data_IF_492496101945
#
_entry.id   IF_492496101945
#
_cell.length_a   1.000
_cell.length_b   1.000
_cell.length_c   1.000
_cell.angle_alpha   90.00
_cell.angle_beta   90.00
_cell.angle_gamma   90.00
#
_symmetry.space_group_name_H-M   'P 1'
#
loop_
_entity.id
_entity.type
_entity.pdbx_description
1 polymer ?
#
# COMPACT_ATOMS: atom_id res chain seq x y z
N UNK A 1 21.52 -12.80 15.74
CA UNK A 1 21.24 -11.89 14.89
C UNK A 1 20.66 -12.70 14.26
N UNK A 2 20.32 -14.07 14.13
CA UNK A 2 19.18 -14.86 13.24
C UNK A 2 17.87 -14.43 13.54
N UNK A 3 17.63 -14.29 14.73
CA UNK A 3 15.70 -14.22 15.49
C UNK A 3 15.69 -12.82 14.64
N UNK A 4 16.40 -11.69 14.21
CA UNK A 4 15.77 -10.71 13.82
C UNK A 4 15.75 -11.09 12.43
N UNK A 5 16.10 -11.67 11.89
CA UNK A 5 15.97 -11.46 10.57
C UNK A 5 14.88 -12.50 10.17
N UNK A 6 14.63 -13.69 11.04
CA UNK A 6 13.97 -14.56 10.98
C UNK A 6 12.33 -13.39 10.99
N UNK A 7 12.17 -12.59 12.02
CA UNK A 7 11.02 -11.83 12.29
C UNK A 7 10.69 -10.87 10.62
N UNK A 8 11.91 -10.10 9.81
CA UNK A 8 11.99 -9.64 9.04
C UNK A 8 10.92 -10.80 7.43
N UNK A 9 11.89 -11.79 7.81
CA UNK A 9 11.10 -12.94 6.51
C UNK A 9 9.32 -13.64 7.06
N UNK A 10 9.13 -13.47 8.30
CA UNK A 10 7.69 -13.52 8.86
C UNK A 10 7.03 -12.35 8.36
N UNK A 11 7.10 -10.97 8.99
CA UNK A 11 6.44 -10.05 7.92
C UNK A 11 6.41 -9.91 6.42
N UNK A 12 7.36 -10.23 5.86
CA UNK A 12 7.61 -10.27 4.37
C UNK A 12 6.57 -11.45 3.85
N UNK A 13 6.35 -12.89 4.34
CA UNK A 13 5.99 -14.15 3.87
C UNK A 13 4.30 -13.55 3.91
N UNK A 14 4.13 -13.17 5.17
CA UNK A 14 2.93 -12.45 5.15
C UNK A 14 2.31 -11.85 4.79
N UNK A 15 2.55 -10.95 4.69
CA UNK A 15 2.51 -9.80 3.59
C UNK A 15 2.26 -10.51 1.94
N UNK A 16 3.25 -11.22 1.54
CA UNK A 16 2.96 -11.54 0.31
C UNK A 16 1.88 -12.61 0.00
N UNK A 17 1.65 -13.22 1.05
CA UNK A 17 0.09 -14.45 0.92
C UNK A 17 -1.09 -13.47 1.36
N UNK A 18 -1.12 -12.21 2.00
CA UNK A 18 -2.26 -11.72 2.12
C UNK A 18 -2.92 -10.91 1.04
N UNK A 19 -1.25 -10.22 0.44
CA UNK A 19 -1.65 -9.22 -0.73
C UNK A 19 -1.97 -10.29 -2.19
N UNK A 20 -1.39 -11.59 -2.26
CA UNK A 20 -1.89 -12.22 -3.31
C UNK A 20 -3.26 -12.88 -3.41
N UNK A 21 -3.81 -12.98 -2.22
CA UNK A 21 -5.45 -13.01 -1.80
C UNK A 21 -6.04 -12.19 -2.06
N UNK A 22 -5.16 -10.57 -1.82
CA UNK A 22 -6.55 -9.67 -1.99
C UNK A 22 -6.27 -9.27 -3.11
N UNK A 23 -5.51 -9.90 -4.43
CA UNK A 23 -5.11 -9.55 -6.08
C UNK A 23 -6.61 -10.43 -6.72
N UNK A 24 -7.25 -11.86 -6.19
CA UNK A 24 -7.94 -11.99 -6.51
C UNK A 24 -7.78 -13.27 -7.57
N UNK A 25 -6.14 -13.27 -7.48
CA UNK A 25 -5.66 -14.02 -8.63
C UNK A 25 -5.39 -13.00 -10.14
N UNK A 26 -5.46 -11.88 -10.00
CA UNK A 26 -4.61 -10.83 -10.50
C UNK A 26 -3.60 -10.66 -10.76
N UNK A 27 -2.40 -10.73 -11.72
CA UNK A 27 -1.05 -10.60 -11.95
C UNK A 27 -0.77 -9.36 -12.16
N UNK A 28 0.00 -8.57 -11.82
CA UNK A 28 0.14 -7.20 -12.15
C UNK A 28 1.88 -7.32 -12.50
N UNK A 29 2.26 -7.42 -13.58
CA UNK A 29 3.70 -7.24 -13.77
C UNK A 29 4.14 -5.46 -13.52
N UNK A 30 4.77 -5.98 -11.68
CA UNK A 30 5.23 -4.53 -11.57
C UNK A 30 6.84 -5.01 -11.39
N UNK A 31 7.44 -4.26 -12.33
CA UNK A 31 9.21 -4.56 -12.00
C UNK A 31 9.46 -2.68 -11.15
N UNK A 32 10.11 -2.84 -9.90
CA UNK A 32 9.84 -1.97 -9.31
C UNK A 32 11.30 -0.94 -9.89
N UNK A 33 11.75 -1.70 -10.28
CA UNK A 33 13.40 -0.86 -11.14
C UNK A 33 13.03 -0.09 -11.99
N UNK A 34 11.39 -0.69 -13.03
CA UNK A 34 11.31 0.28 -14.10
C UNK A 34 9.99 1.81 -14.13
N UNK A 35 9.44 1.69 -12.68
CA UNK A 35 8.78 2.17 -11.91
C UNK A 35 9.12 3.56 -11.80
N UNK A 36 8.53 4.88 -12.43
CA UNK A 36 8.84 6.41 -12.54
C UNK A 36 8.25 7.02 -11.56
N UNK A 37 8.76 7.45 -10.71
CA UNK A 37 8.03 8.64 -10.13
C UNK A 37 8.58 9.95 -9.78
N UNK A 38 7.49 10.62 -9.92
CA UNK A 38 8.58 12.45 -9.21
C UNK A 38 8.33 13.09 -7.99
N UNK A 39 9.01 12.76 -7.24
CA UNK A 39 9.82 13.31 -5.77
C UNK A 39 9.66 14.61 -5.76
N UNK A 40 9.60 15.50 -6.79
CA UNK A 40 9.51 17.23 -6.32
C UNK A 40 7.53 17.47 -7.02
N UNK A 41 7.21 16.43 -7.62
CA UNK A 41 5.35 16.99 -7.73
C UNK A 41 5.02 16.74 -6.69
N UNK A 42 4.05 17.99 -6.51
CA UNK A 42 3.14 17.91 -5.74
C UNK A 42 1.47 18.39 -5.85
N UNK A 43 1.74 18.08 -6.82
CA UNK A 43 -0.01 18.38 -7.92
C UNK A 43 -0.66 17.04 -7.30
N UNK A 44 -2.25 17.80 -6.59
CA UNK A 44 -3.11 16.87 -6.30
C UNK A 44 -3.46 15.79 -7.28
N UNK A 45 -3.81 14.53 -6.50
CA UNK A 45 -3.91 13.32 -7.19
C UNK A 45 -2.57 12.59 -7.84
N UNK A 46 -1.54 13.38 -7.63
CA UNK A 46 -0.44 12.64 -7.91
C UNK A 46 0.53 11.33 -7.43
N UNK A 47 0.91 10.34 -8.06
CA UNK A 47 1.53 9.45 -7.26
C UNK A 47 2.50 8.61 -8.58
N UNK A 48 3.40 8.10 -8.05
CA UNK A 48 3.88 6.69 -9.37
C UNK A 48 2.83 6.06 -9.66
N UNK A 49 1.48 5.63 -8.95
CA UNK A 49 0.38 4.67 -9.99
C UNK A 49 0.01 5.89 -11.45
N UNK A 50 -0.31 7.27 -10.41
CA UNK A 50 -0.60 8.12 -11.93
C UNK A 50 0.45 8.64 -12.88
N UNK A 51 1.44 7.58 -12.94
CA UNK A 51 2.62 8.20 -13.29
C UNK A 51 2.42 7.98 -14.90
N UNK A 52 2.11 8.41 -15.90
CA UNK A 52 1.94 7.98 -17.34
C UNK A 52 2.91 6.80 -18.08
N UNK A 53 4.39 6.84 -17.52
CA UNK A 53 5.14 5.83 -17.95
C UNK A 53 4.95 3.95 -17.41
N UNK A 54 4.03 4.39 -16.03
CA UNK A 54 4.21 3.04 -15.07
C UNK A 54 2.69 2.45 -15.84
N UNK A 55 1.43 3.02 -16.31
CA UNK A 55 0.81 2.10 -16.81
C UNK A 55 -0.69 1.48 -15.82
N UNK A 56 0.25 2.26 -14.45
CA UNK A 56 -0.59 1.41 -12.83
C UNK A 56 -2.18 2.14 -13.23
N UNK A 57 -2.51 3.34 -13.82
CA UNK A 57 -3.67 3.60 -13.26
C UNK A 57 -5.40 3.00 -13.61
N UNK A 58 -5.34 2.27 -14.53
CA UNK A 58 -6.30 1.02 -14.42
C UNK A 58 -6.03 0.13 -13.75
N UNK A 59 -5.25 -0.20 -12.66
CA UNK A 59 -4.74 -1.99 -12.12
C UNK A 59 -5.68 -1.54 -11.12
N UNK A 60 -6.99 -0.92 -10.56
CA UNK A 60 -7.58 -0.69 -9.68
C UNK A 60 -8.57 -1.28 -10.51
N UNK A 61 -9.24 -1.10 -11.45
CA UNK A 61 -10.38 -1.22 -11.97
C UNK A 61 -10.26 -2.44 -12.76
N UNK A 62 -9.05 -3.07 -13.33
CA UNK A 62 -8.62 -4.29 -13.68
C UNK A 62 -9.07 -5.11 -12.04
N UNK A 63 -8.52 -4.72 -10.80
CA UNK A 63 -9.11 -5.73 -9.72
C UNK A 63 -10.38 -5.82 -9.62
N UNK A 64 -11.13 -4.50 -9.75
CA UNK A 64 -12.06 -4.29 -9.29
C UNK A 64 -13.24 -5.37 -10.43
N UNK A 65 -12.76 -5.36 -11.82
CA UNK A 65 -13.60 -6.46 -12.61
C UNK A 65 -13.51 -7.84 -12.17
N UNK A 66 -11.61 -8.16 -11.23
CA UNK A 66 -11.64 -9.15 -10.83
C UNK A 66 -12.96 -9.75 -9.75
N UNK A 67 -12.85 -8.65 -8.85
CA UNK A 67 -14.01 -8.67 -7.30
C UNK A 67 -15.00 -8.64 -8.27
N UNK A 68 -15.80 -8.71 -9.25
CA UNK A 68 -16.85 -8.95 -9.55
C UNK A 68 -17.39 -9.88 -10.85
N UNK A 69 -16.13 -11.24 -10.59
CA UNK A 69 -16.28 -12.46 -11.28
C UNK A 69 -16.78 -13.33 -10.34
N UNK A 70 -17.59 -14.60 -10.93
CA UNK A 70 -18.03 -15.61 -9.67
C UNK A 70 -16.78 -16.43 -8.95
N UNK A 71 -15.78 -16.10 -9.43
CA UNK A 71 -14.31 -16.71 -8.80
C UNK A 71 -14.26 -16.13 -7.58
N UNK A 72 -14.28 -14.97 -7.23
CA UNK A 72 -13.78 -14.14 -6.15
C UNK A 72 -15.04 -14.53 -4.84
N UNK A 73 -16.08 -14.90 -4.79
CA UNK A 73 -17.08 -14.44 -4.10
C UNK A 73 -17.55 -13.58 -3.80
N UNK A 74 -17.17 -12.34 -3.78
CA UNK A 74 -17.70 -11.15 -4.02
C UNK A 74 -18.99 -10.16 -3.48
N UNK A 75 -19.20 -10.28 -5.12
CA UNK A 75 -20.29 -9.90 -5.83
C UNK A 75 -21.05 -11.35 -6.25
N UNK A 76 -22.53 -10.91 -6.41
CA UNK A 76 -23.40 -11.66 -6.93
C UNK A 76 -23.88 -11.21 -8.05
N UNK A 77 -23.39 -11.64 -9.05
CA UNK A 77 -23.73 -11.33 -10.78
C UNK A 77 -25.48 -11.78 -10.80
N UNK A 78 -26.25 -12.98 -10.05
CA UNK A 78 -27.63 -13.08 -9.73
C UNK A 78 -28.34 -12.00 -9.60
N UNK A 79 -28.17 -11.30 -8.67
CA UNK A 79 -28.64 -10.37 -7.58
C UNK A 79 -27.99 -9.02 -7.72
N UNK A 80 -26.56 -8.78 -8.87
CA UNK A 80 -26.19 -7.33 -8.93
C UNK A 80 -25.71 -6.81 -7.46
N UNK A 81 -25.59 -7.51 -6.34
CA UNK A 81 -24.98 -6.64 -5.55
C UNK A 81 -23.81 -7.60 -4.83
N UNK A 82 -23.66 -6.86 -3.88
CA UNK A 82 -22.30 -7.48 -3.22
C UNK A 82 -22.51 -7.94 -2.17
N UNK A 83 -22.18 -9.39 -1.66
CA UNK A 83 -22.21 -10.24 0.05
C UNK A 83 -21.42 -9.69 0.54
N UNK A 84 -22.18 -8.69 1.38
CA UNK A 84 -21.90 -7.70 2.62
C UNK A 84 -20.83 -8.72 3.69
N UNK A 85 -21.10 -9.98 3.94
CA UNK A 85 -19.95 -10.57 4.88
C UNK A 85 -18.51 -11.01 4.38
N UNK A 86 -18.55 -11.22 2.69
CA UNK A 86 -17.45 -11.55 1.88
C UNK A 86 -16.49 -10.55 1.54
N UNK A 87 -17.41 -9.27 1.36
CA UNK A 87 -16.37 -7.75 1.63
C UNK A 87 -15.95 -7.45 3.01
N UNK A 88 -16.91 -7.62 3.93
CA UNK A 88 -16.47 -7.69 5.10
C UNK A 88 -15.30 -8.04 5.52
N UNK A 89 -14.97 -9.42 5.14
CA UNK A 89 -13.95 -10.37 5.17
C UNK A 89 -12.60 -9.82 4.28
N UNK A 90 -12.62 -9.40 3.25
CA UNK A 90 -11.72 -8.57 2.26
C UNK A 90 -10.91 -7.44 2.73
N UNK A 91 -12.33 -6.64 3.25
CA UNK A 91 -11.77 -5.72 4.24
C UNK A 91 -10.87 -5.73 5.19
N UNK A 92 -11.01 -6.85 6.19
CA UNK A 92 -10.16 -7.14 7.46
C UNK A 92 -9.24 -8.09 7.19
N UNK A 93 -8.87 -8.55 5.56
CA UNK A 93 -8.18 -8.80 4.97
C UNK A 93 -7.11 -7.92 4.71
N UNK A 94 -7.45 -6.54 4.03
CA UNK A 94 -6.80 -5.35 3.62
C UNK A 94 -5.92 -4.74 4.99
N UNK A 95 -7.17 -4.56 6.21
CA UNK A 95 -6.49 -4.28 7.29
C UNK A 95 -5.06 -5.32 8.00
N UNK A 96 -5.33 -6.42 7.86
CA UNK A 96 -4.47 -7.20 7.89
C UNK A 96 -2.82 -7.09 7.17
N UNK A 97 -3.23 -6.76 5.92
CA UNK A 97 -1.98 -7.01 5.33
C UNK A 97 -1.44 -5.31 5.66
N UNK A 98 -1.87 -4.41 5.53
CA UNK A 98 -1.27 -3.00 6.39
C UNK A 98 -0.46 -2.79 7.51
N UNK A 99 -1.35 -3.92 8.71
CA UNK A 99 -0.11 -4.53 9.71
C UNK A 99 0.93 -5.16 9.73
N UNK A 100 0.79 -6.12 8.83
CA UNK A 100 2.36 -6.61 8.27
C UNK A 100 3.31 -5.76 7.53
N UNK A 101 2.49 -4.83 6.32
CA UNK A 101 3.40 -4.20 5.67
C UNK A 101 4.12 -2.78 6.92
N UNK A 102 3.02 -2.60 8.27
CA UNK A 102 3.86 -1.98 9.20
C UNK A 102 5.13 -2.80 9.71
N UNK A 103 4.60 -3.62 9.99
CA UNK A 103 6.15 -4.70 10.48
C UNK A 103 7.18 -4.79 9.58
N UNK A 104 6.64 -5.12 8.19
CA UNK A 104 7.98 -5.08 6.81
C UNK A 104 8.25 -3.27 7.31
N UNK A 105 7.81 -2.54 6.98
CA UNK A 105 8.47 -1.03 7.08
C UNK A 105 9.30 -0.61 8.80
N UNK A 106 9.13 -1.66 9.93
CA UNK A 106 9.49 -1.89 11.24
C UNK A 106 11.16 -2.32 11.30
N UNK A 107 11.29 -3.74 10.13
CA UNK A 107 12.13 -4.21 10.61
C UNK A 107 12.90 -4.37 9.14
N UNK A 108 12.21 -3.54 8.02
CA UNK A 108 13.74 -3.88 7.15
C UNK A 108 14.20 -2.21 6.58
N UNK A 109 13.85 -1.10 7.76
CA UNK A 109 14.19 -0.02 7.44
C UNK A 109 14.73 0.74 8.45
N UNK A 110 16.26 1.27 8.15
CA UNK A 110 17.05 1.56 9.16
C UNK A 110 16.75 2.76 9.92
N UNK A 111 15.65 3.62 9.90
CA UNK A 111 15.15 4.36 11.09
C UNK A 111 13.26 4.26 11.02
N UNK A 112 13.33 3.71 12.39
CA UNK A 112 11.81 3.61 12.31
C UNK A 112 10.89 4.67 13.12
N UNK A 113 10.58 5.29 11.93
CA UNK A 113 9.53 6.17 12.37
C UNK A 113 8.02 5.89 13.02
N UNK A 114 7.23 6.35 14.45
CA UNK A 114 6.43 6.39 15.29
C UNK A 114 5.38 5.44 14.18
N UNK A 115 4.95 4.45 15.05
CA UNK A 115 3.59 3.66 14.34
C UNK A 115 2.35 4.79 13.97
N UNK A 116 2.13 5.64 14.64
CA UNK A 116 1.41 6.87 14.16
C UNK A 116 1.30 7.65 12.85
N UNK A 117 2.76 7.56 12.64
CA UNK A 117 3.52 8.43 11.81
C UNK A 117 3.41 7.21 10.58
N UNK A 118 3.29 6.41 10.64
CA UNK A 118 3.28 5.17 9.49
C UNK A 118 2.13 4.57 9.23
N UNK A 119 0.77 4.62 9.96
CA UNK A 119 -0.39 4.77 9.31
C UNK A 119 -0.74 6.13 8.72
N UNK A 120 -0.16 6.71 8.69
CA UNK A 120 -0.30 8.20 8.42
C UNK A 120 -0.15 8.34 6.79
N UNK A 121 0.70 7.68 6.41
CA UNK A 121 1.08 8.10 5.37
C UNK A 121 -0.22 7.39 4.39
N UNK A 122 0.39 8.47 3.25
CA UNK A 122 -0.11 8.49 2.07
C UNK A 122 -0.33 7.83 0.62
N UNK A 123 -0.48 7.67 0.15
CA UNK A 123 0.21 6.74 -0.93
C UNK A 123 0.18 8.00 -2.65
N UNK A 124 -0.72 8.69 -2.32
CA UNK A 124 -1.06 9.77 -3.16
C UNK A 124 -1.15 11.18 -2.45
N UNK A 125 -0.78 12.19 -2.87
CA UNK A 125 -0.99 14.35 -3.24
C UNK A 125 -2.29 14.09 -2.84
N UNK A 126 -2.68 14.68 -1.89
CA UNK A 126 -3.79 15.54 -2.02
C UNK A 126 -3.71 17.04 -1.39
N UNK A 127 -4.72 17.33 -1.87
CA UNK A 127 -5.08 19.01 -1.63
C UNK A 127 -4.15 19.70 -0.29
N UNK A 128 -4.37 18.37 1.14
CA UNK A 128 -3.95 18.71 2.64
C UNK A 128 -2.26 18.44 2.34
N UNK A 129 -1.66 17.77 1.34
CA UNK A 129 -0.03 17.96 1.60
C UNK A 129 0.00 16.52 0.40
N UNK A 130 1.33 16.62 0.38
CA UNK A 130 2.04 15.71 -0.24
C UNK A 130 1.78 14.32 0.12
N UNK A 131 2.09 13.26 -0.30
CA UNK A 131 2.07 11.64 -0.05
C UNK A 131 3.01 11.13 0.85
N UNK A 132 3.45 10.04 1.38
CA UNK A 132 4.50 9.37 2.30
C UNK A 132 4.96 8.55 1.26
N UNK A 133 4.34 8.31 0.38
CA UNK A 133 5.17 7.19 -0.36
C UNK A 133 5.55 7.43 -1.44
N UNK A 134 6.75 6.85 -1.76
CA UNK A 134 7.89 7.27 -2.84
C UNK A 134 8.87 5.86 -3.82
N UNK A 135 8.50 5.98 -4.97
CA UNK A 135 9.20 4.73 -5.47
C UNK A 135 10.92 5.57 -5.93
N UNK A 136 12.08 5.22 -5.67
CA UNK A 136 12.80 5.33 -6.25
C UNK A 136 14.07 4.62 -6.23
N UNK A 137 14.48 3.98 -7.66
CA UNK A 137 15.79 3.32 -7.85
C UNK A 137 15.57 1.80 -7.89
N UNK A 138 14.32 1.81 -7.54
CA UNK A 138 13.47 -0.35 -7.71
C UNK A 138 13.70 0.05 -5.98
N UNK A 139 13.29 1.13 -5.22
CA UNK A 139 13.14 0.63 -3.81
C UNK A 139 11.71 1.84 -3.59
N UNK A 140 11.12 0.94 -2.54
CA UNK A 140 9.97 1.55 -1.59
C UNK A 140 10.44 3.11 -1.07
N UNK A 141 10.53 4.07 -1.25
CA UNK A 141 10.65 4.96 0.64
C UNK A 141 9.61 5.90 0.79
N UNK A 142 9.73 6.07 2.25
CA UNK A 142 8.72 6.35 3.25
C UNK A 142 9.13 7.38 3.76
N UNK A 143 8.27 8.79 3.95
CA UNK A 143 8.61 9.76 4.15
C UNK A 143 7.66 10.15 5.24
N UNK A 144 7.83 10.51 6.72
CA UNK A 144 7.06 11.01 7.66
C UNK A 144 7.23 12.17 7.58
N UNK A 145 6.08 13.27 7.91
CA UNK A 145 6.66 15.15 8.16
C UNK A 145 6.28 14.99 9.70
N UNK A 146 7.04 14.98 10.52
CA UNK A 146 7.25 15.62 11.65
C UNK A 146 7.08 16.73 12.14
N UNK A 147 6.14 17.43 12.61
CA UNK A 147 6.27 18.69 13.15
C UNK A 147 6.72 18.83 14.40
N UNK A 148 7.62 18.90 14.61
CA UNK A 148 8.31 19.38 15.93
C UNK A 148 8.25 20.93 16.42
N UNK A 149 6.88 21.06 17.00
CA UNK A 149 6.52 22.52 17.51
C UNK A 149 7.49 22.57 18.96
N UNK A 150 8.14 23.28 18.12
CA UNK A 150 9.53 23.85 19.65
C UNK A 150 8.40 24.37 20.65
N UNK A 151 8.23 23.77 21.83
CA UNK A 151 7.64 24.53 22.90
C UNK A 151 8.39 25.16 23.20
N UNK A 152 8.77 26.43 22.82
CA UNK A 152 9.65 27.99 23.90
C UNK A 152 9.05 27.92 25.22
N UNK A 153 9.81 27.00 25.73
CA UNK A 153 9.77 27.08 27.55
C UNK A 153 10.17 28.38 27.71
N UNK A 154 9.66 29.53 27.87
CA UNK A 154 9.63 30.91 28.47
C UNK A 154 10.24 30.48 30.05
#
# INVERSE_FOLDING_TARGET
IDTFRQLSEHFIGHAEELCEQLMLGLQVDVHLERVKDDLVNAKDGFSFISHPHNKLSHAYAQLLKQACTPYSGLFDESHGTWKATAVARYQKTAERLLEFLAGCFHTTSGQTGRSSELFSLTYQNSAFGERGLYIHNGSVMTLTRHHKAKRSTN
#
